data_IF_346531719895
#
_entry.id   IF_346531719895
#
_cell.length_a   1.000
_cell.length_b   1.000
_cell.length_c   1.000
_cell.angle_alpha   90.00
_cell.angle_beta   90.00
_cell.angle_gamma   90.00
#
_symmetry.space_group_name_H-M   'P 1'
#
loop_
_entity.id
_entity.type
_entity.pdbx_description
1 polymer ?
#
# COMPACT_ATOMS: atom_id res chain seq x y z
N UNK A 1 -16.09 -46.13 22.44
CA UNK A 1 -14.73 -45.65 22.36
C UNK A 1 -14.91 -45.94 20.79
N UNK A 2 -14.24 -44.89 19.99
CA UNK A 2 -14.25 -45.34 18.73
C UNK A 2 -15.03 -44.33 17.59
N UNK A 3 -15.86 -43.29 18.40
CA UNK A 3 -16.74 -42.91 17.40
C UNK A 3 -16.50 -41.07 17.39
N UNK A 4 -16.09 -40.74 18.18
CA UNK A 4 -15.32 -39.11 18.29
C UNK A 4 -14.37 -38.80 18.28
N UNK A 5 -13.19 -39.30 17.84
CA UNK A 5 -12.29 -39.10 17.19
C UNK A 5 -11.76 -38.92 15.63
N UNK A 6 -12.62 -38.22 15.16
CA UNK A 6 -12.23 -38.23 13.73
C UNK A 6 -13.07 -36.56 13.37
N UNK A 7 -14.02 -36.25 13.63
CA UNK A 7 -14.07 -34.90 13.96
C UNK A 7 -13.43 -33.59 14.21
N UNK A 8 -12.55 -34.05 15.30
CA UNK A 8 -11.60 -32.45 15.74
C UNK A 8 -10.47 -32.64 14.85
N UNK A 9 -10.09 -33.91 13.93
CA UNK A 9 -8.52 -33.41 13.47
C UNK A 9 -9.24 -32.32 11.36
N UNK A 10 -10.41 -32.50 11.19
CA UNK A 10 -10.39 -31.82 10.10
C UNK A 10 -10.94 -30.30 9.81
N UNK A 11 -11.14 -29.76 10.96
CA UNK A 11 -11.13 -28.41 11.43
C UNK A 11 -9.87 -27.44 11.84
N UNK A 12 -8.89 -28.32 12.33
CA UNK A 12 -7.78 -27.43 12.10
C UNK A 12 -7.08 -27.36 11.29
N UNK A 13 -7.08 -27.89 10.57
CA UNK A 13 -6.00 -27.87 8.88
C UNK A 13 -6.46 -27.12 7.84
N UNK A 14 -7.71 -26.77 8.21
CA UNK A 14 -8.67 -25.86 7.38
C UNK A 14 -8.08 -24.51 7.42
N UNK A 15 -7.80 -23.63 8.84
CA UNK A 15 -6.74 -22.30 8.93
C UNK A 15 -5.45 -22.18 8.17
N UNK A 16 -4.83 -22.62 7.25
CA UNK A 16 -3.59 -22.71 6.91
C UNK A 16 -3.46 -22.58 5.58
N UNK A 17 -4.42 -22.84 4.77
CA UNK A 17 -4.10 -23.11 3.23
C UNK A 17 -4.46 -21.37 2.52
N UNK A 18 -3.59 -20.01 2.39
CA UNK A 18 -3.66 -19.36 1.86
C UNK A 18 -3.70 -19.30 0.33
N UNK A 19 -4.82 -20.01 -0.35
CA UNK A 19 -4.96 -20.07 -1.74
C UNK A 19 -4.78 -18.80 -1.97
N UNK A 20 -4.02 -18.78 -3.70
CA UNK A 20 -3.73 -17.75 -4.60
C UNK A 20 -5.20 -17.66 -4.79
N UNK A 21 -5.55 -16.08 -5.01
CA UNK A 21 -6.00 -15.53 -5.49
C UNK A 21 -6.81 -16.25 -7.60
N UNK A 22 -7.64 -16.66 -7.60
CA UNK A 22 -7.89 -17.13 -9.18
C UNK A 22 -7.65 -15.50 -9.95
N UNK A 23 -6.67 -15.99 -11.15
CA UNK A 23 -6.68 -15.08 -12.04
C UNK A 23 -7.66 -14.33 -12.26
N UNK A 24 -7.49 -12.70 -12.82
CA UNK A 24 -9.02 -12.52 -13.42
C UNK A 24 -9.08 -12.81 -15.21
N UNK A 25 -10.26 -12.89 -15.27
CA UNK A 25 -11.07 -13.31 -16.31
C UNK A 25 -10.72 -11.81 -17.42
N UNK A 26 -9.83 -12.29 -19.02
CA UNK A 26 -9.90 -10.99 -20.04
C UNK A 26 -10.58 -9.85 -19.93
N UNK A 27 -11.89 -10.36 -19.73
CA UNK A 27 -13.22 -9.03 -19.82
C UNK A 27 -13.14 -7.87 -18.72
N UNK A 28 -13.03 -8.72 -17.10
CA UNK A 28 -12.99 -8.26 -15.84
C UNK A 28 -11.53 -7.00 -15.85
N UNK A 29 -10.78 -6.90 -16.91
CA UNK A 29 -9.19 -6.15 -17.06
C UNK A 29 -9.98 -4.56 -16.85
N UNK A 30 -10.55 -4.46 -18.36
CA UNK A 30 -10.50 -2.89 -18.44
C UNK A 30 -11.33 -1.88 -17.02
N UNK A 31 -12.30 -3.07 -16.18
CA UNK A 31 -12.76 -2.61 -14.72
C UNK A 31 -11.89 -2.19 -13.43
N UNK A 32 -11.25 -3.26 -13.35
CA UNK A 32 -10.12 -3.30 -12.69
C UNK A 32 -8.91 -2.38 -12.73
N UNK A 33 -8.51 -2.25 -14.15
CA UNK A 33 -7.54 -1.30 -14.74
C UNK A 33 -8.20 0.22 -14.42
N UNK A 34 -9.42 0.16 -14.43
CA UNK A 34 -9.85 2.08 -13.97
C UNK A 34 -9.86 2.24 -12.51
N UNK A 35 -10.55 1.20 -11.51
CA UNK A 35 -10.39 1.03 -10.53
C UNK A 35 -9.00 0.83 -9.89
N UNK A 36 -8.28 0.25 -10.03
CA UNK A 36 -6.91 0.68 -9.49
C UNK A 36 -5.80 1.89 -9.60
N UNK A 37 -5.99 2.67 -10.52
CA UNK A 37 -5.57 4.09 -10.92
C UNK A 37 -6.46 4.35 -9.46
N UNK A 38 -5.28 5.82 -9.00
CA UNK A 38 -6.15 6.98 -8.24
C UNK A 38 -6.77 7.83 -9.08
N UNK A 39 -8.04 8.30 -8.42
CA UNK A 39 -8.66 9.23 -9.16
C UNK A 39 -8.22 10.42 -8.67
N UNK A 40 -8.06 11.64 -10.30
CA UNK A 40 -7.30 12.67 -9.91
C UNK A 40 -7.60 13.47 -8.53
N UNK A 41 -8.65 13.48 -7.56
CA UNK A 41 -8.93 14.26 -6.55
C UNK A 41 -8.11 13.66 -5.03
N UNK A 42 -8.06 11.89 -5.24
CA UNK A 42 -6.73 11.07 -4.36
C UNK A 42 -5.20 11.92 -4.64
N UNK A 43 -4.58 12.34 -5.67
CA UNK A 43 -3.77 12.92 -6.20
C UNK A 43 -3.37 14.13 -5.98
N UNK A 44 -4.29 15.32 -4.85
CA UNK A 44 -4.30 16.17 -4.98
C UNK A 44 -2.76 17.01 -4.26
N UNK A 45 -2.21 16.03 -3.59
CA UNK A 45 -0.58 16.37 -3.32
C UNK A 45 -0.04 16.65 -4.35
N UNK A 46 0.04 16.06 -5.77
CA UNK A 46 0.75 15.91 -6.44
C UNK A 46 0.53 17.49 -7.49
N UNK A 47 0.06 18.50 -6.90
CA UNK A 47 -0.72 19.77 -7.13
C UNK A 47 0.32 20.79 -6.53
N UNK A 48 0.88 20.59 -5.32
CA UNK A 48 1.46 21.11 -4.69
C UNK A 48 2.90 21.78 -5.35
N UNK A 49 3.52 22.71 -5.87
CA UNK A 49 4.68 23.02 -5.74
C UNK A 49 6.04 22.89 -5.20
N UNK A 50 6.14 21.45 -4.78
CA UNK A 50 7.45 21.33 -3.45
C UNK A 50 8.44 21.35 -4.41
N UNK A 51 8.93 22.22 -2.48
CA UNK A 51 10.72 22.35 -2.85
C UNK A 51 11.00 21.23 -2.55
N UNK A 52 12.16 20.39 -4.05
CA UNK A 52 12.69 19.02 -4.10
C UNK A 52 14.27 19.63 -3.87
N UNK A 53 14.71 20.45 -3.38
CA UNK A 53 16.29 21.02 -2.36
C UNK A 53 15.49 20.55 -1.14
N UNK A 54 16.12 19.66 -0.03
CA UNK A 54 15.74 19.48 1.26
C UNK A 54 16.53 20.58 2.09
N UNK A 55 17.88 21.17 1.91
CA UNK A 55 18.79 22.31 2.19
C UNK A 55 17.99 23.85 1.92
N UNK A 56 17.42 23.83 0.72
CA UNK A 56 17.10 25.00 0.73
C UNK A 56 15.55 25.48 1.32
N UNK A 57 14.63 24.23 1.07
CA UNK A 57 13.54 24.21 2.23
C UNK A 57 13.73 24.23 3.77
N UNK A 58 14.89 23.77 4.11
CA UNK A 58 15.86 24.06 5.70
C UNK A 58 15.52 25.76 6.01
N UNK A 59 16.53 25.91 5.46
CA UNK A 59 16.65 27.61 5.11
C UNK A 59 15.80 28.23 5.28
N UNK A 60 14.92 28.33 3.90
CA UNK A 60 13.51 29.28 4.17
C UNK A 60 12.48 28.86 5.70
N UNK A 61 12.32 27.49 5.90
CA UNK A 61 11.55 27.27 6.89
C UNK A 61 12.43 28.39 8.54
N UNK A 62 13.89 27.70 8.41
CA UNK A 62 14.58 28.43 9.42
C UNK A 62 14.38 29.96 9.41
N UNK A 63 14.38 31.07 8.26
CA UNK A 63 13.86 32.59 8.15
C UNK A 63 12.59 33.01 8.45
N UNK A 64 11.51 31.76 8.28
CA UNK A 64 10.12 32.42 8.40
C UNK A 64 9.28 31.86 9.46
N UNK A 65 10.31 30.68 10.71
CA UNK A 65 9.97 30.46 11.82
C UNK A 65 8.86 29.49 11.73
N UNK A 66 8.78 28.80 10.69
CA UNK A 66 7.99 27.84 10.17
C UNK A 66 8.57 26.36 10.25
N UNK A 67 7.52 25.57 10.41
CA UNK A 67 7.89 23.91 10.55
C UNK A 67 7.81 23.06 8.91
N UNK A 68 8.70 21.83 9.09
CA UNK A 68 8.75 21.80 7.77
C UNK A 68 7.63 20.40 7.61
N UNK A 69 6.88 20.32 6.81
CA UNK A 69 6.12 18.90 5.66
C UNK A 69 6.89 18.38 5.16
N UNK A 70 7.81 16.85 5.70
CA UNK A 70 8.54 16.48 4.34
C UNK A 70 7.61 15.33 3.92
N UNK A 71 7.31 15.06 2.71
CA UNK A 71 6.98 14.29 1.84
C UNK A 71 7.92 13.42 0.75
N UNK A 72 8.20 12.65 1.63
CA UNK A 72 9.22 11.49 1.33
C UNK A 72 9.12 10.07 1.38
N UNK A 73 9.78 9.53 0.46
CA UNK A 73 9.48 8.16 0.82
C UNK A 73 10.69 7.45 1.51
N UNK A 74 10.66 7.17 2.56
CA UNK A 74 11.62 6.58 3.25
C UNK A 74 11.50 5.24 3.17
N UNK A 75 12.87 4.63 2.94
CA UNK A 75 13.10 3.00 2.53
C UNK A 75 13.68 2.95 2.15
N UNK A 76 14.39 1.45 1.84
CA UNK A 76 15.27 1.25 0.72
C UNK A 76 14.83 1.26 -0.68
N UNK A 77 15.31 1.86 -1.49
CA UNK A 77 15.09 2.29 -3.08
C UNK A 77 14.31 1.06 -3.72
N UNK A 78 15.23 0.01 -3.40
CA UNK A 78 14.97 -1.48 -3.97
C UNK A 78 13.34 -2.26 -2.85
N UNK A 79 12.93 -1.71 -2.07
CA UNK A 79 12.36 -2.17 -0.55
C UNK A 79 12.77 -3.46 0.35
N UNK A 80 11.53 -4.20 0.87
CA UNK A 80 11.62 -5.09 1.65
C UNK A 80 13.01 -5.95 1.06
N UNK A 81 14.39 -5.98 1.25
CA UNK A 81 15.84 -6.78 1.06
C UNK A 81 15.54 -8.19 2.17
#
# INVERSE_FOLDING_TARGET
MRLNMILGLGLALGLAYSQASEPIKPEQFNKLHSIIKPNPDEEKFMQIPWMIDLWEARKKAASEDRPILLWEMDGHPLGCV
#
